data_IF_544506210240
#
_entry.id   IF_544506210240
#
_cell.length_a   1.000
_cell.length_b   1.000
_cell.length_c   1.000
_cell.angle_alpha   90.00
_cell.angle_beta   90.00
_cell.angle_gamma   90.00
#
_symmetry.space_group_name_H-M   'P 1'
#
loop_
_entity.id
_entity.type
_entity.pdbx_description
1 polymer ?
#
# COMPACT_ATOMS: atom_id res chain seq x y z
N UNK A 1 -6.30 48.36 45.07
CA UNK A 1 -5.59 47.39 44.58
C UNK A 1 -6.41 46.16 43.98
N UNK A 2 -6.51 46.07 42.76
CA UNK A 2 -7.52 45.32 41.92
C UNK A 2 -6.55 44.00 41.65
N UNK A 3 -6.36 42.83 42.19
CA UNK A 3 -5.79 41.69 41.96
C UNK A 3 -6.74 41.57 40.29
N UNK A 4 -5.46 41.32 39.29
CA UNK A 4 -5.67 41.00 38.15
C UNK A 4 -5.44 39.13 37.87
N UNK A 5 -6.57 38.24 38.76
CA UNK A 5 -6.39 36.65 38.21
C UNK A 5 -6.50 36.70 36.85
N UNK A 6 -5.67 35.71 36.15
CA UNK A 6 -4.96 35.71 35.26
C UNK A 6 -5.11 34.03 35.15
N UNK A 7 -6.63 33.38 34.51
CA UNK A 7 -6.82 32.28 34.83
C UNK A 7 -6.51 31.88 33.55
N UNK A 8 -5.78 30.77 33.66
CA UNK A 8 -4.24 30.03 32.88
C UNK A 8 -5.75 29.04 31.43
N UNK A 9 -6.19 29.30 31.15
CA UNK A 9 -7.04 28.02 30.37
C UNK A 9 -6.08 26.72 29.19
N UNK A 10 -6.10 26.06 30.24
CA UNK A 10 -4.90 25.10 29.85
C UNK A 10 -5.94 24.10 28.22
N UNK A 11 -5.47 24.13 27.81
CA UNK A 11 -6.62 24.26 26.38
C UNK A 11 -5.67 22.50 26.18
N UNK A 12 -5.85 21.51 26.53
CA UNK A 12 -5.59 20.10 26.55
C UNK A 12 -6.12 20.00 25.10
N UNK A 13 -5.26 19.70 24.24
CA UNK A 13 -5.34 19.09 22.56
C UNK A 13 -5.04 18.31 22.54
N UNK A 14 -6.35 16.98 23.24
CA UNK A 14 -6.48 15.78 22.85
C UNK A 14 -5.86 15.29 21.44
N UNK A 15 -4.72 15.38 20.74
CA UNK A 15 -4.74 14.60 19.81
C UNK A 15 -4.94 12.99 19.59
N UNK A 16 -6.20 13.12 18.93
CA UNK A 16 -7.15 11.93 18.71
C UNK A 16 -5.96 11.36 17.04
N UNK A 17 -4.94 10.64 17.58
CA UNK A 17 -4.24 10.02 16.31
C UNK A 17 -5.15 8.80 16.12
N UNK A 18 -5.88 8.62 14.73
CA UNK A 18 -6.38 7.30 14.36
C UNK A 18 -5.08 6.45 14.67
N UNK A 19 -5.71 5.21 15.55
CA UNK A 19 -5.27 3.86 15.72
C UNK A 19 -4.74 3.68 14.78
N UNK A 20 -3.79 3.82 14.04
CA UNK A 20 -3.74 2.78 12.73
C UNK A 20 -3.23 1.12 12.96
N UNK A 21 -4.48 0.54 13.39
CA UNK A 21 -4.07 -1.00 13.75
C UNK A 21 -3.68 -1.61 12.54
N UNK A 22 -2.78 -1.27 11.45
CA UNK A 22 -1.99 -1.46 10.45
C UNK A 22 -0.60 -2.10 11.08
N UNK A 23 -0.13 -3.59 10.76
CA UNK A 23 0.86 -3.93 11.04
C UNK A 23 1.84 -3.92 10.56
N UNK A 24 1.05 -3.37 8.69
CA UNK A 24 2.19 -2.70 7.83
C UNK A 24 2.03 -1.81 7.04
N UNK A 25 2.59 -0.66 6.89
CA UNK A 25 1.91 0.54 5.92
C UNK A 25 2.84 1.58 5.52
N UNK A 26 3.01 0.81 4.30
CA UNK A 26 4.43 1.32 3.84
C UNK A 26 4.07 1.47 1.77
N UNK A 27 4.85 2.87 1.57
CA UNK A 27 4.58 2.89 0.21
C UNK A 27 6.47 3.10 -0.28
N UNK A 28 6.82 2.33 -1.73
CA UNK A 28 7.68 2.67 -2.15
C UNK A 28 7.45 3.47 -3.47
N UNK A 29 8.55 4.34 -3.39
CA UNK A 29 8.19 5.43 -4.55
C UNK A 29 9.11 4.52 -6.00
N UNK A 30 8.53 4.74 -7.19
CA UNK A 30 9.13 4.24 -8.05
C UNK A 30 10.26 5.82 -8.61
N UNK A 31 11.09 5.23 -9.60
CA UNK A 31 11.41 6.03 -9.84
C UNK A 31 11.32 6.93 -11.42
N UNK A 32 11.67 7.91 -11.09
CA UNK A 32 10.61 9.19 -12.30
C UNK A 32 10.90 8.54 -13.78
N UNK A 33 12.41 7.69 -14.03
CA UNK A 33 12.73 7.14 -15.09
C UNK A 33 11.87 5.80 -15.61
N UNK A 34 11.15 5.52 -14.59
CA UNK A 34 10.13 4.34 -14.97
C UNK A 34 10.64 3.11 -13.80
N UNK A 35 9.49 2.02 -14.32
CA UNK A 35 10.07 1.37 -12.73
C UNK A 35 10.35 -0.38 -14.44
N UNK A 36 11.07 -0.86 -13.63
CA UNK A 36 11.82 -1.85 -14.38
C UNK A 36 11.86 -3.29 -14.10
N UNK A 37 11.70 -4.18 -14.59
CA UNK A 37 11.96 -5.39 -13.77
C UNK A 37 12.35 -5.98 -12.75
N UNK A 38 14.11 -5.25 -12.99
CA UNK A 38 15.71 -5.75 -12.26
C UNK A 38 15.06 -4.50 -11.21
N UNK A 39 14.25 -3.95 -10.98
CA UNK A 39 13.51 -3.04 -9.66
C UNK A 39 12.74 -3.67 -9.20
N UNK A 40 12.63 -4.50 -8.38
CA UNK A 40 11.23 -4.93 -7.78
C UNK A 40 11.11 -4.33 -6.45
N UNK A 41 9.97 -3.99 -6.52
CA UNK A 41 9.51 -3.21 -4.99
C UNK A 41 9.14 -4.27 -3.60
N UNK A 42 9.99 -3.88 -2.88
CA UNK A 42 9.59 -5.13 -1.67
C UNK A 42 9.36 -4.68 -0.31
N UNK A 43 8.33 -5.07 0.20
CA UNK A 43 7.91 -4.89 1.68
C UNK A 43 7.80 -6.06 2.14
N UNK A 44 8.26 -5.87 3.50
CA UNK A 44 8.58 -6.40 4.52
C UNK A 44 7.23 -6.52 6.24
N UNK A 45 7.39 -7.63 6.72
CA UNK A 45 6.33 -7.66 7.57
C UNK A 45 6.62 -8.81 8.48
N UNK A 46 6.71 -8.37 9.86
CA UNK A 46 6.73 -9.78 11.12
C UNK A 46 5.29 -9.69 11.59
N UNK A 47 5.30 -11.26 11.10
CA UNK A 47 3.64 -12.13 12.10
C UNK A 47 3.92 -12.34 13.13
N UNK A 48 3.58 -12.03 14.35
CA UNK A 48 3.59 -12.41 16.24
C UNK A 48 2.51 -12.87 16.04
N UNK A 49 1.06 -13.05 15.31
CA UNK A 49 -0.06 -13.65 15.71
C UNK A 49 -0.50 -14.05 14.76
N UNK A 50 -0.97 -15.82 14.64
CA UNK A 50 -1.43 -16.50 13.57
C UNK A 50 -2.78 -16.88 13.66
N UNK A 51 -3.70 -16.36 14.65
CA UNK A 51 -4.49 -16.70 15.20
C UNK A 51 -5.67 -15.32 14.69
N UNK A 52 -5.24 -14.18 14.38
CA UNK A 52 -5.67 -12.59 13.95
C UNK A 52 -5.59 -12.78 12.24
N UNK A 53 -6.76 -12.90 11.81
CA UNK A 53 -7.18 -12.73 10.29
C UNK A 53 -6.53 -11.32 10.00
N UNK A 54 -6.33 -11.00 8.78
CA UNK A 54 -6.03 -9.41 8.29
C UNK A 54 -6.32 -9.37 7.20
N UNK A 55 -6.54 -8.17 6.58
CA UNK A 55 -6.97 -7.41 5.36
C UNK A 55 -6.06 -7.33 4.82
N UNK A 56 -5.30 -7.51 3.80
CA UNK A 56 -4.09 -7.04 2.79
C UNK A 56 -5.01 -5.86 1.76
N UNK A 57 -4.35 -4.78 1.42
CA UNK A 57 -4.80 -3.92 0.98
C UNK A 57 -2.95 -3.49 -0.63
N UNK A 58 -3.24 -3.30 -1.33
CA UNK A 58 -2.06 -2.78 -2.49
C UNK A 58 -2.90 -1.34 -2.78
N UNK A 59 -1.88 -0.33 -2.70
CA UNK A 59 -1.80 1.11 -3.32
C UNK A 59 -1.36 1.57 -4.56
N UNK A 60 -1.55 2.01 -5.54
CA UNK A 60 -1.00 2.18 -6.62
C UNK A 60 -1.56 3.81 -6.82
N UNK A 61 -0.21 4.64 -6.74
CA UNK A 61 -0.02 5.96 -7.00
C UNK A 61 0.17 5.99 -8.71
N UNK A 62 -0.40 6.90 -9.19
CA UNK A 62 -0.03 7.16 -10.81
C UNK A 62 -0.05 8.70 -11.58
N UNK A 63 -0.05 8.76 -12.72
CA UNK A 63 -0.32 9.96 -13.19
C UNK A 63 -1.57 9.55 -13.98
N UNK A 64 -1.84 10.71 -14.63
CA UNK A 64 -3.24 10.54 -15.40
C UNK A 64 -2.54 9.90 -16.99
N UNK A 65 -1.19 10.39 -17.51
CA UNK A 65 -0.51 9.70 -18.53
C UNK A 65 -0.06 8.71 -18.42
N UNK A 66 -0.60 8.13 -17.78
CA UNK A 66 -0.32 6.04 -17.77
C UNK A 66 -1.37 5.57 -18.81
N UNK A 67 -0.37 4.89 -19.99
CA UNK A 67 -1.05 4.74 -20.93
C UNK A 67 -2.29 3.28 -20.79
N UNK A 68 -2.71 2.84 -19.64
CA UNK A 68 -3.66 1.77 -19.46
C UNK A 68 -4.04 1.99 -18.62
N UNK A 69 -5.49 0.82 -18.84
CA UNK A 69 -6.43 0.80 -17.40
C UNK A 69 -6.62 -0.02 -16.73
N UNK A 70 -5.31 -0.59 -17.03
CA UNK A 70 -4.71 -2.12 -15.62
C UNK A 70 -3.18 -1.98 -15.56
N UNK A 71 -3.14 -2.24 -14.66
CA UNK A 71 -1.27 -2.54 -13.95
C UNK A 71 -1.47 -4.27 -13.95
N UNK A 72 -0.70 -4.72 -15.00
CA UNK A 72 -0.35 -6.45 -14.01
C UNK A 72 0.95 -6.41 -12.99
N UNK A 73 0.98 -6.90 -12.04
CA UNK A 73 1.60 -7.18 -10.80
C UNK A 73 2.44 -9.32 -11.00
N UNK A 74 3.77 -9.40 -11.10
CA UNK A 74 4.05 -10.60 -10.21
C UNK A 74 4.19 -10.37 -8.85
N UNK A 75 3.33 -11.18 -8.26
CA UNK A 75 3.75 -11.05 -6.65
C UNK A 75 4.55 -12.03 -6.30
N UNK A 76 5.52 -12.36 -5.31
CA UNK A 76 6.35 -13.30 -4.68
C UNK A 76 6.34 -12.99 -3.47
N UNK A 77 5.69 -14.06 -2.47
CA UNK A 77 5.53 -14.33 -1.03
C UNK A 77 6.76 -15.02 -0.99
N UNK A 78 7.53 -14.30 0.25
CA UNK A 78 8.23 -15.50 0.60
C UNK A 78 8.09 -15.70 2.55
N UNK A 79 8.40 -16.87 2.66
CA UNK A 79 7.61 -16.70 4.03
C UNK A 79 9.30 -17.23 5.03
N UNK A 80 8.58 -17.40 6.15
CA UNK A 80 10.20 -17.24 7.14
C UNK A 80 11.27 -18.79 7.19
N UNK A 81 10.62 -19.47 6.62
CA UNK A 81 11.22 -20.61 6.07
C UNK A 81 12.00 -21.06 5.02
N UNK A 82 11.74 -19.64 3.95
CA UNK A 82 12.41 -19.47 3.03
C UNK A 82 11.75 -20.32 1.94
N UNK A 83 10.58 -21.00 2.14
CA UNK A 83 9.89 -21.18 0.80
C UNK A 83 9.37 -19.95 0.36
N UNK A 84 8.54 -20.07 -0.82
CA UNK A 84 8.05 -18.93 -1.45
C UNK A 84 6.69 -19.54 -2.24
N UNK A 85 5.79 -18.87 -2.59
CA UNK A 85 4.72 -18.76 -3.54
C UNK A 85 4.93 -17.21 -4.76
N UNK A 86 3.79 -17.57 -5.58
CA UNK A 86 3.82 -16.43 -6.78
C UNK A 86 2.70 -16.52 -7.36
N UNK A 87 2.06 -15.18 -7.18
CA UNK A 87 0.79 -14.92 -8.03
C UNK A 87 0.73 -14.13 -8.84
N UNK A 88 -0.16 -13.56 -9.81
CA UNK A 88 -0.37 -12.84 -11.05
C UNK A 88 -1.74 -11.79 -10.48
N UNK A 89 -1.24 -10.57 -10.35
CA UNK A 89 -2.52 -9.72 -9.74
C UNK A 89 -2.93 -8.62 -10.94
N UNK A 90 -4.39 -8.36 -11.30
CA UNK A 90 -4.95 -7.13 -12.16
C UNK A 90 -5.28 -6.34 -11.51
N UNK A 91 -4.59 -5.35 -11.48
CA UNK A 91 -4.87 -4.27 -10.86
C UNK A 91 -5.61 -3.23 -11.34
N UNK A 92 -6.81 -3.21 -11.80
CA UNK A 92 -7.83 -2.09 -12.81
C UNK A 92 -7.09 -0.85 -12.31
N UNK A 93 -7.37 0.02 -13.02
CA UNK A 93 -6.73 1.46 -12.71
C UNK A 93 -8.16 2.69 -12.99
N UNK A 94 -8.47 2.19 -13.83
CA UNK A 94 -9.84 2.80 -14.96
C UNK A 94 -10.82 1.76 -15.47
N UNK A 95 -11.67 2.27 -15.63
CA UNK A 95 -13.59 2.26 -15.84
C UNK A 95 -13.21 1.58 -17.40
N UNK A 96 -14.32 1.30 -18.04
CA UNK A 96 -14.34 0.69 -19.67
C UNK A 96 -14.38 2.25 -20.50
N UNK A 97 -14.90 3.30 -19.53
CA UNK A 97 -14.88 4.74 -20.34
C UNK A 97 -13.75 5.45 -20.05
N UNK A 98 -12.64 4.64 -19.57
CA UNK A 98 -11.56 5.43 -19.56
C UNK A 98 -11.44 6.39 -17.92
N UNK A 99 -12.17 6.22 -17.17
CA UNK A 99 -11.96 7.31 -16.08
C UNK A 99 -11.63 6.71 -14.78
N UNK A 100 -10.43 6.93 -14.42
CA UNK A 100 -9.29 6.79 -13.37
C UNK A 100 -10.23 6.44 -12.12
N UNK A 101 -10.00 5.62 -11.36
CA UNK A 101 -10.20 5.30 -10.38
C UNK A 101 -9.31 6.21 -9.29
N UNK A 102 -10.05 5.86 -7.68
CA UNK A 102 -9.13 5.96 -6.81
C UNK A 102 -9.03 7.47 -6.63
N UNK A 103 -8.55 8.45 -5.61
CA UNK A 103 -8.15 9.70 -5.06
C UNK A 103 -7.34 10.32 -6.03
N UNK A 104 -7.63 11.94 -6.18
CA UNK A 104 -6.82 12.44 -6.49
C UNK A 104 -6.83 14.20 -6.99
N UNK A 105 -5.63 14.77 -7.09
CA UNK A 105 -6.22 15.95 -7.72
C UNK A 105 -5.26 16.65 -8.62
N UNK A 106 -5.79 17.52 -10.16
CA UNK A 106 -4.79 17.40 -10.62
C UNK A 106 -4.48 15.98 -11.71
N UNK A 107 -3.14 15.61 -11.97
CA UNK A 107 -2.88 14.40 -12.60
C UNK A 107 -2.30 13.50 -12.07
N UNK A 108 -2.74 13.53 -10.60
CA UNK A 108 -2.19 12.31 -10.04
C UNK A 108 -3.73 11.26 -9.20
N UNK A 109 -3.32 10.18 -9.12
CA UNK A 109 -4.34 9.51 -8.41
C UNK A 109 -4.03 8.32 -7.55
N UNK A 110 -4.85 8.13 -6.64
CA UNK A 110 -4.12 6.97 -5.64
C UNK A 110 -5.29 6.24 -5.33
N UNK A 111 -4.95 5.32 -5.79
CA UNK A 111 -6.20 3.64 -6.08
C UNK A 111 -5.61 2.82 -5.02
N UNK A 112 -6.41 2.36 -3.96
CA UNK A 112 -6.57 2.05 -3.19
C UNK A 112 -7.01 0.12 -3.45
N UNK A 113 -6.46 -0.69 -3.63
CA UNK A 113 -7.36 -1.80 -3.97
C UNK A 113 -7.19 -2.95 -2.53
N UNK A 114 -8.24 -3.65 -2.61
CA UNK A 114 -8.08 -4.96 -1.76
C UNK A 114 -7.60 -5.85 -2.08
N UNK A 115 -6.44 -6.64 -1.52
CA UNK A 115 -5.89 -7.79 -2.47
C UNK A 115 -6.29 -8.78 -1.97
N UNK A 116 -6.48 -9.26 -0.96
CA UNK A 116 -7.15 -10.40 -0.09
C UNK A 116 -7.72 -9.45 1.55
N UNK A 117 -8.61 -10.81 1.73
CA UNK A 117 -9.39 -10.75 3.21
C UNK A 117 -9.53 -11.97 4.05
N UNK A 118 -9.20 -11.32 5.03
CA UNK A 118 -9.19 -12.45 6.08
C UNK A 118 -8.04 -13.88 6.09
N UNK A 119 -7.01 -13.12 5.46
CA UNK A 119 -5.80 -13.89 5.53
C UNK A 119 -5.28 -14.27 6.64
N UNK A 120 -4.80 -15.77 6.81
CA UNK A 120 -4.49 -16.13 8.28
C UNK A 120 -2.66 -16.64 7.46
N UNK A 121 -2.18 -15.97 8.20
CA UNK A 121 -0.36 -16.40 8.06
C UNK A 121 -0.03 -17.98 8.77
N UNK A 122 -0.09 -18.69 7.49
CA UNK A 122 0.43 -20.10 8.62
C UNK A 122 1.75 -20.26 9.66
N UNK A 123 2.79 -19.62 9.87
CA UNK A 123 3.67 -19.36 10.81
C UNK A 123 3.64 -17.79 11.38
N UNK A 124 4.20 -17.67 12.84
CA UNK A 124 4.38 -16.58 13.09
C UNK A 124 6.53 -16.22 11.87
N UNK A 125 6.44 -14.87 12.06
CA UNK A 125 8.30 -14.73 11.60
C UNK A 125 8.39 -13.31 10.71
N UNK A 126 9.04 -13.57 9.91
CA UNK A 126 9.10 -12.46 8.86
C UNK A 126 8.91 -13.28 7.13
N UNK A 127 7.79 -11.98 6.86
CA UNK A 127 7.15 -12.42 5.34
C UNK A 127 8.06 -11.24 4.68
N UNK A 128 7.96 -11.41 3.41
CA UNK A 128 8.40 -10.34 2.21
C UNK A 128 7.25 -10.48 1.13
N UNK A 129 7.32 -9.33 0.93
CA UNK A 129 6.41 -9.38 -0.44
C UNK A 129 7.34 -8.46 -1.82
N UNK A 130 7.29 -9.39 -2.85
CA UNK A 130 8.27 -8.69 -3.91
C UNK A 130 7.45 -8.51 -4.99
N UNK A 131 7.03 -7.60 -5.95
CA UNK A 131 6.33 -7.23 -6.76
C UNK A 131 6.80 -6.88 -7.78
N UNK A 132 6.97 -7.09 -9.18
CA UNK A 132 7.65 -6.49 -10.35
C UNK A 132 6.51 -6.04 -11.31
N UNK A 133 5.99 -5.36 -12.16
CA UNK A 133 5.51 -4.97 -13.06
C UNK A 133 5.04 -6.32 -14.16
N UNK A 134 4.19 -6.69 -14.85
CA UNK A 134 3.95 -7.48 -15.88
C UNK A 134 3.03 -7.01 -17.04
N UNK A 135 3.87 -5.39 -17.20
CA UNK A 135 3.26 -5.12 -18.57
C UNK A 135 4.30 -5.45 -19.75
N UNK A 136 3.64 -5.12 -20.72
CA UNK A 136 4.63 -5.53 -21.64
C UNK A 136 5.35 -4.42 -22.81
N UNK A 137 6.26 -3.76 -21.22
CA UNK A 137 7.42 -3.05 -21.46
C UNK A 137 8.14 -3.10 -20.65
N UNK A 138 9.34 -2.90 -21.04
CA UNK A 138 10.58 -2.88 -19.94
C UNK A 138 10.77 -1.89 -19.47
N UNK A 139 10.25 -1.05 -19.53
CA UNK A 139 10.45 0.14 -18.35
C UNK A 139 9.16 0.60 -18.49
N UNK A 140 8.50 0.58 -17.28
CA UNK A 140 6.75 1.34 -17.27
C UNK A 140 6.91 2.46 -16.47
N UNK A 141 6.45 3.31 -17.41
CA UNK A 141 6.30 4.93 -17.04
C UNK A 141 4.82 5.32 -16.35
N UNK A 142 5.05 6.26 -15.46
CA UNK A 142 4.01 6.88 -14.63
C UNK A 142 3.23 6.50 -14.19
N UNK A 143 3.87 4.84 -13.18
CA UNK A 143 3.47 4.56 -12.09
C UNK A 143 4.41 4.96 -11.06
N UNK A 144 4.09 6.29 -9.96
CA UNK A 144 4.90 6.79 -9.00
C UNK A 144 5.47 6.06 -7.80
N UNK A 145 4.21 5.37 -7.20
CA UNK A 145 4.76 4.76 -5.88
C UNK A 145 3.74 3.44 -6.12
N UNK A 146 4.42 2.14 -5.32
CA UNK A 146 3.76 1.19 -5.09
C UNK A 146 3.70 1.15 -3.63
N UNK A 147 1.90 0.90 -2.73
CA UNK A 147 2.07 0.88 -1.26
C UNK A 147 1.50 -0.47 -0.93
N UNK A 148 1.83 -0.84 0.62
CA UNK A 148 1.02 -2.06 0.69
C UNK A 148 0.21 -1.58 2.10
N UNK A 149 -0.58 -2.28 2.70
CA UNK A 149 -1.07 -2.16 3.95
C UNK A 149 -1.77 -3.36 4.37
N UNK A 150 -1.25 -3.88 5.54
CA UNK A 150 -1.67 -5.41 6.14
C UNK A 150 -2.67 -4.79 7.26
N UNK A 151 -3.88 -5.10 7.83
CA UNK A 151 -4.53 -4.72 9.04
C UNK A 151 -5.16 -5.57 9.22
N UNK A 152 -5.58 -6.11 10.65
CA UNK A 152 -6.12 -6.98 11.10
C UNK A 152 -7.63 -7.09 10.53
N UNK A 153 -8.63 -8.08 10.19
CA UNK A 153 -9.85 -7.84 9.62
C UNK A 153 -10.75 -8.06 10.72
N UNK A 154 -11.66 -7.27 10.48
CA UNK A 154 -12.93 -6.47 11.07
C UNK A 154 -14.08 -7.76 11.32
#
# INVERSE_FOLDING_TARGET
MRKLIFLLFCVYLVSCSPSNNAILYESVAIPEAGWTIDNPVRFTVEIVDTTQPYDIYITVRHNTDYEWMNLFLFMKTYYPDLEFSRDTLECFLADETGRWFGRGSSSVRDHVMLLQRNVRFPQKGRYQFEFVHGMRTENLRNIMDLGMKIVPSR
#
